data_IF_189697608068
#
_entry.id   IF_189697608068
#
_cell.length_a   1.000
_cell.length_b   1.000
_cell.length_c   1.000
_cell.angle_alpha   90.00
_cell.angle_beta   90.00
_cell.angle_gamma   90.00
#
_symmetry.space_group_name_H-M   'P 1'
#
loop_
_entity.id
_entity.type
_entity.pdbx_description
1 polymer ?
#
# COMPACT_ATOMS: atom_id res chain seq x y z
N UNK A 1 -2.59 -21.17 -16.09
CA UNK A 1 -1.01 -21.37 -16.72
C UNK A 1 -0.09 -20.75 -15.88
N UNK A 2 -0.51 -19.12 -15.83
CA UNK A 2 0.48 -18.45 -14.51
C UNK A 2 0.49 -19.11 -13.10
N UNK A 3 -0.82 -19.53 -12.87
CA UNK A 3 -0.76 -20.03 -11.32
C UNK A 3 0.02 -21.42 -11.52
N UNK A 4 -0.63 -22.14 -12.62
CA UNK A 4 0.18 -23.96 -12.29
C UNK A 4 1.86 -23.75 -12.63
N UNK A 5 1.98 -22.66 -13.32
CA UNK A 5 3.80 -22.51 -13.24
C UNK A 5 4.36 -21.80 -11.67
N UNK A 6 3.34 -21.28 -10.92
CA UNK A 6 3.91 -21.27 -9.85
C UNK A 6 4.00 -22.41 -8.70
N UNK A 7 2.60 -22.83 -9.02
CA UNK A 7 2.79 -24.91 -8.50
C UNK A 7 3.86 -25.14 -8.83
N UNK A 8 4.64 -25.20 -10.00
CA UNK A 8 5.43 -25.93 -10.44
C UNK A 8 7.02 -25.29 -10.29
N UNK A 9 6.66 -23.82 -10.06
CA UNK A 9 8.57 -23.58 -9.72
C UNK A 9 8.18 -22.51 -8.55
N UNK A 10 7.47 -23.04 -7.19
CA UNK A 10 7.38 -21.84 -6.06
C UNK A 10 8.36 -21.18 -5.85
N UNK A 11 9.89 -21.64 -5.76
CA UNK A 11 10.71 -20.28 -5.59
C UNK A 11 10.58 -18.98 -6.47
N UNK A 12 9.83 -19.26 -7.50
CA UNK A 12 9.75 -17.89 -8.83
C UNK A 12 8.57 -17.13 -8.18
N UNK A 13 7.35 -17.50 -7.08
CA UNK A 13 6.51 -16.60 -6.77
C UNK A 13 6.71 -15.20 -6.27
N UNK A 14 8.15 -15.23 -5.51
CA UNK A 14 8.70 -13.87 -5.00
C UNK A 14 8.68 -12.98 -5.97
N UNK A 15 9.11 -13.33 -7.19
CA UNK A 15 9.55 -12.35 -8.28
C UNK A 15 8.47 -12.08 -9.31
N UNK A 16 7.38 -13.01 -9.43
CA UNK A 16 6.32 -12.95 -10.41
C UNK A 16 4.98 -12.53 -9.44
N UNK A 17 4.64 -12.18 -8.29
CA UNK A 17 3.53 -11.69 -7.60
C UNK A 17 3.85 -10.66 -6.15
N UNK A 18 5.34 -10.60 -5.66
CA UNK A 18 6.05 -10.13 -5.15
C UNK A 18 5.70 -10.62 -3.43
N UNK A 19 5.32 -11.36 -3.56
CA UNK A 19 5.68 -12.68 -1.71
C UNK A 19 5.84 -13.92 -2.35
N UNK A 20 6.31 -14.27 -1.22
CA UNK A 20 7.00 -15.66 -1.22
C UNK A 20 5.61 -17.00 -1.20
N UNK A 21 6.17 -17.93 -1.43
CA UNK A 21 5.18 -18.85 -2.14
C UNK A 21 4.55 -19.59 -0.83
N UNK A 22 5.78 -19.52 0.36
CA UNK A 22 4.80 -20.07 1.97
C UNK A 22 3.22 -18.80 1.96
N UNK A 23 3.88 -17.17 1.91
CA UNK A 23 3.25 -15.97 1.85
C UNK A 23 1.94 -16.39 1.25
N UNK A 24 1.64 -17.07 0.17
CA UNK A 24 1.15 -17.00 -1.03
C UNK A 24 -0.04 -17.76 -0.71
N UNK A 25 0.54 -19.21 0.04
CA UNK A 25 -0.15 -19.88 0.72
C UNK A 25 -1.29 -19.69 1.99
N UNK A 26 -0.56 -18.83 2.93
CA UNK A 26 -1.17 -18.22 3.85
C UNK A 26 -2.40 -16.96 3.29
N UNK A 27 -2.47 -16.28 2.24
CA UNK A 27 -2.85 -15.51 2.07
C UNK A 27 -4.02 -16.06 1.03
N UNK A 28 -4.08 -17.33 0.22
CA UNK A 28 -4.92 -18.26 0.04
C UNK A 28 -5.96 -18.72 1.02
N UNK A 29 -5.65 -19.21 2.37
CA UNK A 29 -6.17 -19.70 2.64
C UNK A 29 -7.45 -18.47 3.40
N UNK A 30 -6.67 -17.47 3.81
CA UNK A 30 -7.53 -16.13 4.39
C UNK A 30 -8.45 -15.61 3.54
N UNK A 31 -7.39 -15.59 2.29
CA UNK A 31 -8.88 -15.63 1.26
C UNK A 31 -9.92 -15.89 0.73
N UNK A 32 -9.95 -17.10 0.68
CA UNK A 32 -10.98 -18.07 0.63
C UNK A 32 -11.51 -18.33 1.96
N UNK A 33 -11.33 -18.42 2.84
CA UNK A 33 -12.42 -18.34 4.23
C UNK A 33 -13.09 -16.48 3.97
N UNK A 34 -12.45 -15.71 4.04
CA UNK A 34 -13.04 -14.56 3.55
C UNK A 34 -14.04 -14.22 2.32
N UNK A 35 -13.76 -14.55 1.71
CA UNK A 35 -14.43 -15.50 0.16
C UNK A 35 -15.74 -16.03 0.94
N UNK A 36 -15.58 -17.10 1.22
CA UNK A 36 -16.53 -17.88 1.96
C UNK A 36 -17.74 -17.03 3.05
N UNK A 37 -16.89 -16.79 3.56
CA UNK A 37 -18.06 -15.63 4.74
C UNK A 37 -18.59 -14.99 4.23
N UNK A 38 -17.83 -14.11 3.10
CA UNK A 38 -19.19 -12.87 2.48
C UNK A 38 -20.17 -13.57 1.56
N UNK A 39 -20.22 -14.83 0.86
CA UNK A 39 -20.71 -15.53 0.04
C UNK A 39 -21.93 -16.14 0.80
N UNK A 40 -21.76 -16.71 2.13
CA UNK A 40 -22.78 -17.15 3.08
C UNK A 40 -23.67 -16.25 3.68
N UNK A 41 -22.76 -14.90 4.34
CA UNK A 41 -23.65 -13.68 4.50
C UNK A 41 -24.75 -13.52 3.60
N UNK A 42 -23.87 -12.95 2.00
CA UNK A 42 -25.03 -12.88 1.14
C UNK A 42 -26.16 -13.65 0.62
N UNK A 43 -25.75 -14.80 0.69
CA UNK A 43 -26.55 -16.16 0.87
C UNK A 43 -27.86 -15.81 1.96
N UNK A 44 -27.65 -16.07 2.87
CA UNK A 44 -28.42 -15.87 4.27
C UNK A 44 -29.62 -14.40 3.88
N UNK A 45 -29.03 -13.53 3.43
CA UNK A 45 -30.02 -12.00 2.91
C UNK A 45 -30.86 -12.27 1.35
N UNK A 46 -30.57 -13.24 0.74
CA UNK A 46 -31.26 -13.53 -0.60
C UNK A 46 -32.88 -14.49 -0.29
N UNK A 47 -33.89 -13.09 -0.89
CA UNK A 47 -34.86 -13.96 -0.85
C UNK A 47 -34.74 -14.36 -2.41
N UNK A 48 -34.45 -15.79 -2.21
CA UNK A 48 -34.76 -16.55 -3.84
C UNK A 48 -36.20 -17.00 -4.58
N UNK A 49 -36.76 -17.17 -5.65
CA UNK A 49 -37.71 -17.07 -6.50
C UNK A 49 -37.10 -18.86 -7.00
N UNK A 50 -35.58 -19.04 -7.11
CA UNK A 50 -35.41 -20.58 -7.77
C UNK A 50 -34.12 -20.74 -7.03
N UNK A 51 -33.79 -22.01 -7.31
CA UNK A 51 -32.70 -22.88 -6.13
C UNK A 51 -31.76 -22.63 -6.65
N UNK A 52 -30.69 -22.83 -5.73
CA UNK A 52 -29.10 -22.38 -5.84
C UNK A 52 -28.50 -23.25 -7.17
N UNK A 53 -27.52 -22.02 -7.64
CA UNK A 53 -26.66 -22.60 -8.87
C UNK A 53 -26.86 -23.22 -10.20
N UNK A 54 -28.18 -22.08 -10.29
CA UNK A 54 -28.47 -21.54 -11.77
C UNK A 54 -27.37 -20.66 -12.31
N UNK A 55 -26.51 -20.06 -12.04
CA UNK A 55 -25.19 -19.77 -12.50
C UNK A 55 -24.40 -20.20 -13.46
N UNK A 56 -23.83 -19.54 -14.76
CA UNK A 56 -22.84 -19.95 -15.31
C UNK A 56 -21.56 -20.42 -14.38
N UNK A 57 -20.82 -21.23 -14.63
CA UNK A 57 -19.68 -22.24 -13.46
C UNK A 57 -18.42 -20.92 -13.84
N UNK A 58 -17.75 -20.84 -12.83
CA UNK A 58 -17.06 -19.77 -12.65
C UNK A 58 -16.03 -20.53 -13.55
N UNK A 59 -15.14 -20.02 -14.69
CA UNK A 59 -13.73 -20.30 -15.27
C UNK A 59 -12.50 -20.55 -14.75
N UNK A 60 -12.32 -19.97 -13.70
CA UNK A 60 -10.73 -19.65 -12.87
C UNK A 60 -11.49 -20.28 -11.03
N UNK A 61 -10.67 -21.35 -10.98
CA UNK A 61 -10.76 -21.52 -9.35
C UNK A 61 -10.19 -20.27 -8.55
N UNK A 62 -11.04 -20.07 -7.08
CA UNK A 62 -10.98 -19.44 -6.42
C UNK A 62 -9.00 -18.53 -6.05
N UNK A 63 -8.00 -20.13 -6.05
CA UNK A 63 -7.11 -19.43 -5.85
C UNK A 63 -5.97 -19.04 -7.32
N UNK A 64 -7.30 -19.26 -8.43
CA UNK A 64 -6.31 -18.48 -10.25
C UNK A 64 -7.02 -16.96 -9.90
N UNK A 65 -8.23 -17.17 -9.36
CA UNK A 65 -8.36 -15.54 -9.09
C UNK A 65 -7.61 -14.01 -8.24
N UNK A 66 -7.30 -15.10 -7.17
CA UNK A 66 -6.48 -14.09 -5.90
C UNK A 66 -4.91 -14.10 -6.71
N UNK A 67 -4.56 -15.34 -7.31
CA UNK A 67 -3.45 -15.21 -8.15
C UNK A 67 -3.81 -14.35 -9.31
N UNK A 68 -4.63 -14.15 -9.93
CA UNK A 68 -4.99 -12.89 -10.62
C UNK A 68 -4.90 -11.36 -10.43
N UNK A 69 -5.49 -11.49 -9.83
CA UNK A 69 -5.14 -10.17 -8.71
C UNK A 69 -3.94 -9.58 -8.22
N UNK A 70 -3.17 -10.45 -7.54
CA UNK A 70 -1.63 -10.08 -6.77
C UNK A 70 -0.65 -10.02 -7.85
N UNK A 71 -0.89 -10.91 -9.52
CA UNK A 71 0.00 -10.50 -10.51
C UNK A 71 -0.36 -9.34 -11.46
N UNK A 72 -1.71 -8.75 -11.45
CA UNK A 72 -2.09 -7.40 -11.80
C UNK A 72 -1.49 -6.30 -10.77
N UNK A 73 -1.43 -6.92 -9.77
CA UNK A 73 -0.79 -5.32 -8.39
C UNK A 73 0.71 -5.37 -8.43
N UNK A 74 1.29 -6.39 -8.73
CA UNK A 74 2.62 -6.79 -9.10
C UNK A 74 3.41 -6.74 -10.42
N UNK A 75 2.47 -6.79 -11.31
CA UNK A 75 3.35 -6.62 -12.69
C UNK A 75 2.64 -5.83 -13.89
N UNK A 76 1.37 -4.96 -13.72
CA UNK A 76 -0.53 -4.50 -13.75
C UNK A 76 0.13 -4.54 -15.33
N UNK A 77 -0.03 -5.53 -15.90
CA UNK A 77 -0.14 -5.48 -17.14
C UNK A 77 -1.63 -5.10 -17.75
N UNK A 78 -1.97 -5.00 -19.51
CA UNK A 78 -3.32 -4.32 -19.82
C UNK A 78 -4.20 -5.91 -19.32
N UNK A 79 -5.93 -5.62 -18.94
CA UNK A 79 -6.94 -6.28 -18.93
C UNK A 79 -7.08 -7.32 -20.17
N UNK A 80 -6.52 -6.82 -21.22
CA UNK A 80 -6.18 -7.97 -22.54
C UNK A 80 -5.25 -8.86 -22.40
N UNK A 81 -3.87 -8.63 -22.02
CA UNK A 81 -2.83 -9.38 -21.49
C UNK A 81 -2.92 -10.60 -20.71
N UNK A 82 -3.32 -9.49 -19.27
CA UNK A 82 -4.20 -10.67 -18.10
C UNK A 82 -5.22 -11.77 -18.75
N UNK A 83 -5.77 -11.55 -19.20
CA UNK A 83 -6.94 -12.55 -19.65
C UNK A 83 -6.45 -13.11 -20.40
N UNK A 84 -5.29 -12.95 -21.64
CA UNK A 84 -5.12 -14.19 -22.29
C UNK A 84 -3.90 -14.86 -21.14
N UNK A 85 -3.23 -14.34 -20.46
CA UNK A 85 -2.63 -15.03 -19.28
C UNK A 85 -2.94 -16.12 -18.29
N UNK A 86 -4.19 -15.67 -18.12
CA UNK A 86 -5.16 -16.64 -17.51
C UNK A 86 -6.33 -17.37 -18.51
N UNK A 87 -6.54 -17.35 -19.57
CA UNK A 87 -7.51 -18.09 -20.49
C UNK A 87 -8.89 -17.20 -20.07
N UNK A 88 -8.97 -16.39 -19.77
CA UNK A 88 -10.06 -15.99 -19.56
C UNK A 88 -10.45 -14.45 -20.54
N UNK A 89 -11.56 -14.37 -20.67
CA UNK A 89 -11.60 -12.57 -21.24
C UNK A 89 -11.08 -11.62 -21.03
N UNK A 90 -11.29 -10.08 -21.39
CA UNK A 90 -10.46 -8.84 -20.92
C UNK A 90 -11.56 -8.69 -20.19
N UNK A 91 -12.72 -8.96 -19.93
CA UNK A 91 -14.02 -8.35 -19.05
C UNK A 91 -13.96 -9.54 -17.88
N UNK A 92 -13.74 -10.52 -17.65
CA UNK A 92 -13.73 -11.43 -17.28
C UNK A 92 -12.60 -11.24 -15.71
N UNK A 93 -11.03 -10.85 -16.63
CA UNK A 93 -10.24 -10.57 -15.70
C UNK A 93 -10.28 -8.88 -15.02
N UNK A 94 -11.40 -7.93 -15.78
CA UNK A 94 -11.49 -6.94 -14.89
C UNK A 94 -12.23 -7.24 -13.73
N UNK A 95 -13.17 -7.74 -13.85
CA UNK A 95 -14.59 -8.20 -13.12
C UNK A 95 -13.73 -9.02 -11.99
N UNK A 96 -12.74 -9.89 -11.91
CA UNK A 96 -12.49 -11.01 -11.19
C UNK A 96 -11.26 -9.64 -10.41
N UNK A 97 -10.62 -9.08 -10.52
CA UNK A 97 -9.67 -7.99 -9.88
C UNK A 97 -10.29 -7.24 -9.47
N UNK A 98 -11.70 -6.16 -9.96
CA UNK A 98 -12.16 -5.44 -9.49
C UNK A 98 -12.92 -6.49 -8.04
N UNK A 99 -13.56 -7.89 -8.42
CA UNK A 99 -14.20 -8.18 -7.22
C UNK A 99 -13.13 -8.98 -5.78
N UNK A 100 -11.86 -9.27 -6.29
CA UNK A 100 -10.66 -9.74 -4.80
C UNK A 100 -10.50 -8.45 -4.49
N UNK A 101 -10.19 -7.35 -4.95
CA UNK A 101 -9.67 -5.91 -4.46
C UNK A 101 -10.01 -5.88 -3.00
N UNK A 102 -11.51 -5.31 -2.98
CA UNK A 102 -12.47 -5.29 -1.48
C UNK A 102 -11.92 -6.11 -0.48
N UNK A 103 -12.02 -7.82 -0.78
CA UNK A 103 -11.51 -8.72 -0.15
C UNK A 103 -10.06 -9.14 0.47
N UNK A 104 -9.37 -8.81 -0.39
CA UNK A 104 -7.88 -8.45 0.13
C UNK A 104 -7.64 -7.69 0.82
N UNK A 105 -8.12 -6.22 0.85
CA UNK A 105 -7.93 -5.42 1.46
C UNK A 105 -8.50 -5.01 2.77
N UNK A 106 -9.69 -5.97 2.75
CA UNK A 106 -9.88 -6.99 3.88
C UNK A 106 -9.13 -7.22 5.30
N UNK A 107 -7.98 -8.41 4.27
CA UNK A 107 -7.66 -9.02 4.99
C UNK A 107 -5.71 -8.87 5.35
N UNK A 108 -5.71 -7.39 4.44
CA UNK A 108 -4.53 -6.89 4.25
C UNK A 108 -4.16 -5.72 4.64
N UNK A 109 -4.70 -5.32 6.46
CA UNK A 109 -4.23 -4.19 7.26
C UNK A 109 -2.75 -3.24 6.83
N UNK A 110 -3.03 -2.31 6.42
CA UNK A 110 -2.08 -1.72 5.31
C UNK A 110 -0.98 -0.66 6.02
N UNK A 111 -1.42 -0.57 7.59
CA UNK A 111 -0.19 -0.27 8.88
C UNK A 111 -0.66 -0.84 9.89
N UNK A 112 0.58 -0.48 10.70
CA UNK A 112 -0.16 -1.43 12.35
C UNK A 112 -0.93 -0.89 12.82
N UNK A 113 -1.00 0.22 12.87
CA UNK A 113 -2.04 0.91 13.40
C UNK A 113 -3.54 1.32 13.41
N UNK A 114 -3.61 0.65 11.56
CA UNK A 114 -5.06 0.15 10.96
C UNK A 114 -5.21 -1.42 11.83
N UNK A 115 -4.13 -2.25 11.44
CA UNK A 115 -4.42 -3.84 12.22
C UNK A 115 -5.20 -3.45 13.53
N UNK A 116 -4.51 -2.66 14.73
CA UNK A 116 -5.07 -2.94 16.10
C UNK A 116 -6.70 -1.69 16.09
N UNK A 117 -6.72 -1.23 14.76
CA UNK A 117 -7.64 -0.06 15.81
C UNK A 117 -9.07 -0.17 16.20
N UNK A 118 -9.41 -1.02 15.27
CA UNK A 118 -10.60 -2.10 15.98
C UNK A 118 -10.67 -2.50 17.41
N UNK A 119 -9.66 -2.62 18.22
CA UNK A 119 -9.26 -2.91 19.76
C UNK A 119 -8.61 -1.92 20.74
N UNK A 120 -9.49 -1.18 21.39
CA UNK A 120 -8.72 0.09 22.09
C UNK A 120 -7.27 -0.01 22.77
N UNK A 121 -7.33 -0.81 23.46
CA UNK A 121 -6.37 -1.72 24.44
C UNK A 121 -5.14 -1.56 23.73
N UNK A 122 -5.09 -2.49 21.58
CA UNK A 122 -4.02 -2.62 21.77
C UNK A 122 -3.61 -1.34 21.04
N UNK A 123 -4.33 -0.27 20.46
CA UNK A 123 -4.15 0.96 19.93
C UNK A 123 -3.20 1.33 20.96
N UNK A 124 -3.76 1.71 22.10
CA UNK A 124 -3.16 2.18 23.04
C UNK A 124 -1.97 1.70 23.62
N UNK A 125 -1.46 0.64 23.43
CA UNK A 125 -0.82 -0.65 23.92
C UNK A 125 0.86 0.06 22.56
N UNK A 126 -0.28 0.09 21.63
CA UNK A 126 1.21 -0.10 20.31
C UNK A 126 1.25 1.52 20.14
N UNK A 127 0.32 2.47 20.48
CA UNK A 127 1.22 3.83 20.63
C UNK A 127 1.77 3.99 21.85
N UNK A 128 1.60 3.59 22.75
CA UNK A 128 2.72 3.55 23.99
C UNK A 128 3.99 2.69 23.72
N UNK A 129 4.19 2.53 22.81
CA UNK A 129 5.49 0.80 22.40
C UNK A 129 5.87 2.70 20.93
N UNK A 130 5.50 2.78 20.39
CA UNK A 130 6.19 3.63 19.14
C UNK A 130 6.55 4.66 19.73
N UNK A 131 6.51 4.93 21.08
CA UNK A 131 7.33 6.48 21.49
C UNK A 131 8.49 6.24 21.58
N UNK A 132 9.02 4.56 22.30
CA UNK A 132 10.67 4.50 22.24
C UNK A 132 11.08 4.47 20.92
N UNK A 133 10.86 4.72 19.78
CA UNK A 133 11.05 4.73 18.49
C UNK A 133 10.86 6.06 17.99
N UNK A 134 12.00 6.30 17.21
CA UNK A 134 12.03 7.95 16.66
C UNK A 134 11.49 7.08 14.90
N UNK A 135 10.36 7.57 14.94
CA UNK A 135 9.69 6.96 13.75
C UNK A 135 10.02 7.54 12.08
N UNK A 136 10.15 7.08 11.29
CA UNK A 136 10.56 7.58 10.09
C UNK A 136 9.64 7.90 8.54
N UNK A 137 9.43 9.41 8.67
CA UNK A 137 8.21 10.12 7.52
C UNK A 137 9.06 10.52 6.49
N UNK A 138 8.73 9.73 4.98
CA UNK A 138 8.87 10.22 3.88
C UNK A 138 7.27 10.31 3.05
N UNK A 139 7.64 10.98 1.77
CA UNK A 139 6.62 11.11 1.13
C UNK A 139 6.64 10.52 -0.32
N UNK A 140 5.22 10.08 -0.60
CA UNK A 140 6.03 9.71 -2.74
C UNK A 140 4.61 10.09 -3.56
N UNK A 141 5.04 10.55 -4.57
CA UNK A 141 4.55 10.74 -5.84
C UNK A 141 4.16 9.88 -6.79
N UNK A 142 2.73 9.35 -6.86
CA UNK A 142 2.57 8.69 -8.28
C UNK A 142 1.48 9.17 -9.40
N UNK A 143 2.92 9.38 -10.77
CA UNK A 143 1.45 9.81 -11.40
C UNK A 143 0.18 9.68 -12.30
N UNK A 144 -0.66 10.19 -12.52
CA UNK A 144 -2.12 9.88 -12.78
C UNK A 144 -1.99 10.18 -14.53
N UNK A 145 -3.43 10.00 -14.99
CA UNK A 145 -4.21 10.40 -16.10
C UNK A 145 -4.13 11.93 -15.77
N UNK A 146 -3.81 13.19 -16.97
CA UNK A 146 -4.75 14.33 -17.42
C UNK A 146 -6.09 13.83 -17.11
N UNK A 147 -7.09 14.86 -16.03
CA UNK A 147 -8.58 14.92 -16.12
C UNK A 147 -8.83 15.91 -17.53
N UNK A 148 -9.81 15.53 -18.24
CA UNK A 148 -10.44 16.43 -19.25
C UNK A 148 -11.19 17.85 -18.58
N UNK A 149 -11.58 17.64 -17.37
CA UNK A 149 -11.53 19.16 -16.51
C UNK A 149 -10.71 19.72 -16.47
N UNK A 150 -11.19 21.25 -16.26
CA UNK A 150 -9.52 22.33 -16.08
C UNK A 150 -9.09 22.47 -14.64
N UNK A 151 -10.86 21.69 -14.01
CA UNK A 151 -10.41 22.68 -12.25
C UNK A 151 -9.91 21.00 -12.04
N UNK A 152 -10.49 20.09 -12.03
CA UNK A 152 -9.50 18.61 -11.60
C UNK A 152 -8.09 18.57 -11.78
N UNK A 153 -8.08 18.91 -13.61
CA UNK A 153 -6.26 19.07 -13.99
C UNK A 153 -5.95 20.00 -13.18
N UNK A 154 -5.67 21.22 -12.70
CA UNK A 154 -5.46 22.34 -12.04
C UNK A 154 -5.53 21.45 -10.57
N UNK A 155 -5.36 21.33 -9.70
CA UNK A 155 -5.98 20.32 -8.61
C UNK A 155 -4.73 19.35 -8.35
N UNK A 156 -4.45 18.76 -9.40
CA UNK A 156 -3.61 17.51 -9.50
C UNK A 156 -2.26 18.01 -9.77
N UNK A 157 -1.76 18.93 -10.62
CA UNK A 157 -1.11 19.13 -11.39
C UNK A 157 0.59 19.45 -10.31
N UNK A 158 1.26 18.69 -10.18
CA UNK A 158 2.42 18.72 -9.13
C UNK A 158 3.63 19.97 -9.90
N UNK A 159 3.79 21.17 -9.30
CA UNK A 159 4.68 21.89 -10.09
C UNK A 159 6.39 20.95 -9.96
N UNK A 160 6.23 20.44 -8.90
CA UNK A 160 7.99 19.39 -8.55
C UNK A 160 7.84 18.39 -9.54
N UNK A 161 7.09 18.08 -9.87
CA UNK A 161 7.23 16.52 -11.06
C UNK A 161 6.64 17.27 -12.49
N UNK A 162 6.45 18.33 -12.52
CA UNK A 162 5.75 19.16 -13.83
C UNK A 162 4.60 17.77 -14.38
N UNK A 163 3.46 17.37 -13.80
CA UNK A 163 2.34 16.44 -14.31
C UNK A 163 1.33 16.04 -13.11
N UNK A 164 0.35 15.45 -13.38
CA UNK A 164 -0.41 15.64 -12.49
C UNK A 164 -0.34 14.62 -11.42
N UNK A 165 -0.52 14.38 -10.45
CA UNK A 165 -0.15 13.25 -9.50
C UNK A 165 -0.80 13.25 -8.34
N UNK A 166 -0.88 12.02 -7.70
CA UNK A 166 -1.66 12.14 -6.27
C UNK A 166 -0.25 11.87 -5.12
N UNK A 167 0.15 12.34 -4.33
CA UNK A 167 0.63 12.02 -2.97
C UNK A 167 0.43 11.30 -2.23
N UNK A 168 1.27 10.25 -1.25
CA UNK A 168 0.79 9.88 -0.27
C UNK A 168 2.09 9.77 0.73
N UNK A 169 1.68 10.07 2.17
CA UNK A 169 2.72 9.59 2.71
C UNK A 169 2.63 8.36 3.83
N UNK A 170 4.17 7.95 3.78
CA UNK A 170 4.75 6.88 4.17
C UNK A 170 5.26 7.09 5.95
N UNK A 171 4.75 6.54 7.38
CA UNK A 171 5.54 6.67 8.38
C UNK A 171 6.05 4.96 9.00
N UNK A 172 7.10 4.90 8.93
CA UNK A 172 7.72 3.30 8.92
C UNK A 172 8.79 3.18 10.78
N UNK A 173 8.80 2.33 11.19
CA UNK A 173 9.84 2.01 12.38
C UNK A 173 10.73 1.50 11.72
N UNK A 174 11.93 2.75 12.42
CA UNK A 174 13.25 1.78 12.45
C UNK A 174 13.78 0.98 11.78
N UNK A 175 14.99 0.78 11.02
CA UNK A 175 15.45 -0.58 10.20
C UNK A 175 13.92 -1.08 9.30
N UNK A 176 13.20 -0.05 8.55
CA UNK A 176 12.49 -0.88 7.88
C UNK A 176 11.44 -2.11 8.69
N UNK A 177 11.52 -1.83 9.99
CA UNK A 177 10.85 -3.49 10.42
C UNK A 177 9.14 -3.44 10.01
N UNK A 178 8.41 -2.23 9.58
CA UNK A 178 6.98 -2.19 9.57
C UNK A 178 6.61 -1.13 8.97
N UNK A 179 5.50 -1.19 8.36
CA UNK A 179 4.84 0.11 7.67
C UNK A 179 3.73 0.48 8.95
N UNK A 180 3.48 2.26 9.53
CA UNK A 180 3.18 1.85 11.33
C UNK A 180 1.92 2.92 11.10
N UNK A 181 1.98 3.68 9.83
CA UNK A 181 0.72 4.37 9.04
C UNK A 181 0.77 4.85 8.09
N UNK A 182 0.18 5.15 6.96
CA UNK A 182 0.18 5.72 5.67
C UNK A 182 -1.03 6.78 5.22
N UNK A 183 -0.81 7.70 4.79
CA UNK A 183 -2.37 8.57 3.91
C UNK A 183 -1.77 8.60 2.86
N UNK A 184 -3.06 8.17 1.98
CA UNK A 184 -3.01 7.83 0.63
C UNK A 184 -3.88 9.00 -0.31
N UNK A 185 -3.51 9.33 -1.61
CA UNK A 185 -4.65 9.95 -1.72
C UNK A 185 -4.33 11.14 -2.42
N UNK A 186 -3.55 11.70 -1.64
CA UNK A 186 -4.07 13.51 -1.61
C UNK A 186 -3.49 13.82 -2.74
N UNK A 187 -3.83 15.03 -3.20
CA UNK A 187 -3.72 15.92 -4.22
C UNK A 187 -2.02 16.23 -4.64
N UNK A 188 -1.40 15.75 -5.42
CA UNK A 188 0.18 16.29 -5.70
C UNK A 188 1.13 17.08 -5.24
N UNK A 189 -0.13 18.44 -5.52
CA UNK A 189 0.62 19.58 -5.17
C UNK A 189 0.61 20.28 -3.65
N UNK A 190 0.15 19.26 -2.84
CA UNK A 190 -0.35 19.50 -1.02
C UNK A 190 0.90 19.10 -0.54
N UNK A 191 1.49 20.10 0.35
CA UNK A 191 2.85 19.95 1.04
C UNK A 191 2.98 19.07 2.04
N UNK A 192 4.54 18.35 1.90
CA UNK A 192 4.38 17.52 2.88
C UNK A 192 4.66 17.29 4.24
N UNK A 193 4.57 18.83 4.80
CA UNK A 193 3.97 19.03 6.10
C UNK A 193 2.95 19.12 6.47
N UNK A 194 1.85 19.05 5.51
CA UNK A 194 0.33 19.31 5.69
C UNK A 194 0.06 18.01 5.68
N UNK A 195 0.57 17.00 4.63
CA UNK A 195 0.16 15.80 5.39
C UNK A 195 0.41 14.74 6.76
N UNK A 196 1.98 15.38 6.95
CA UNK A 196 2.47 14.86 8.36
C UNK A 196 1.70 15.41 9.63
N UNK A 197 1.33 16.69 9.51
CA UNK A 197 0.51 17.20 10.68
C UNK A 197 -1.25 16.57 10.42
N UNK A 198 -1.76 16.07 9.58
CA UNK A 198 -2.51 15.32 9.25
C UNK A 198 -2.67 13.91 9.96
N UNK A 199 -1.64 13.15 9.46
CA UNK A 199 -1.15 12.24 10.40
C UNK A 199 -0.89 12.12 11.71
N UNK A 200 0.04 13.20 12.34
CA UNK A 200 -0.01 13.13 13.93
C UNK A 200 -0.98 13.09 15.24
N UNK A 201 -2.25 13.19 14.27
CA UNK A 201 -3.27 13.07 15.29
C UNK A 201 -3.55 11.77 16.38
N UNK A 202 -2.88 10.76 15.21
CA UNK A 202 -3.07 9.17 15.11
C UNK A 202 -2.13 8.41 16.13
N UNK A 203 -1.18 9.72 16.67
CA UNK A 203 0.22 8.98 17.52
C UNK A 203 0.01 10.05 18.88
N UNK A 204 0.98 9.20 19.83
CA UNK A 204 0.98 9.71 20.83
C UNK A 204 1.70 11.15 20.68
N UNK A 205 1.17 12.56 21.88
CA UNK A 205 1.85 13.54 21.85
C UNK A 205 3.28 13.39 21.97
N UNK A 206 3.64 13.02 22.30
CA UNK A 206 5.89 12.89 22.63
C UNK A 206 5.84 11.85 21.57
N UNK A 207 5.27 11.59 20.63
CA UNK A 207 5.91 10.48 20.01
C UNK A 207 7.01 11.42 18.87
N UNK A 208 8.25 10.78 18.50
CA UNK A 208 9.28 11.45 17.70
C UNK A 208 9.52 10.79 16.55
N UNK A 209 9.37 12.06 15.68
CA UNK A 209 9.67 11.35 14.05
C UNK A 209 11.19 12.04 13.47
N UNK A 210 11.55 11.49 12.56
CA UNK A 210 12.58 11.80 11.56
C UNK A 210 11.88 11.65 10.00
N UNK A 211 12.21 12.79 9.87
CA UNK A 211 12.15 13.28 8.31
C UNK A 211 13.03 14.08 7.05
N UNK A 212 12.79 14.29 6.41
CA UNK A 212 13.56 15.03 4.94
C UNK A 212 13.15 16.33 5.86
N UNK A 213 13.34 17.11 4.57
CA UNK A 213 13.04 19.29 4.99
C UNK A 213 11.99 19.59 4.54
N UNK A 214 10.96 19.16 3.67
CA UNK A 214 9.71 19.47 3.55
C UNK A 214 8.48 18.88 4.71
N UNK A 215 9.39 18.60 5.60
CA UNK A 215 8.43 18.14 6.94
C UNK A 215 9.39 19.38 8.45
N UNK A 216 10.03 20.59 7.60
CA UNK A 216 10.28 21.42 8.56
C UNK A 216 8.99 22.45 8.97
N UNK A 217 9.43 21.98 10.16
CA UNK A 217 8.01 22.94 10.64
C UNK A 217 7.06 22.25 11.53
N UNK A 218 7.31 20.88 11.39
CA UNK A 218 6.20 19.80 12.40
C UNK A 218 6.52 19.59 13.72
N UNK A 219 6.01 19.60 14.76
CA UNK A 219 6.17 18.87 16.03
C UNK A 219 6.69 17.62 15.83
N UNK A 220 7.93 17.65 16.98
CA UNK A 220 8.34 16.52 17.50
C UNK A 220 9.34 15.77 16.09
N UNK A 221 9.19 16.88 15.23
CA UNK A 221 10.20 16.14 13.65
C UNK A 221 11.31 16.50 13.87
N UNK A 222 12.60 15.47 13.92
CA UNK A 222 13.47 16.10 13.50
C UNK A 222 14.11 15.59 12.21
N UNK A 223 14.53 17.29 11.58
CA UNK A 223 14.71 17.07 10.21
C UNK A 223 16.90 17.55 9.75
N UNK A 224 16.81 17.45 8.65
CA UNK A 224 18.65 17.77 8.69
C UNK A 224 18.47 19.18 8.36
N UNK A 225 19.68 19.85 9.16
CA UNK A 225 20.25 21.44 9.22
C UNK A 225 20.33 21.84 7.96
N UNK A 226 19.75 23.01 7.54
CA UNK A 226 19.87 23.59 6.67
C UNK A 226 20.80 24.53 6.36
N UNK A 227 21.69 24.58 5.39
CA UNK A 227 22.96 25.21 5.11
C UNK A 227 21.79 27.02 5.28
N UNK A 228 22.16 28.01 5.82
CA UNK A 228 21.54 29.20 5.70
C UNK A 228 22.58 30.15 4.65
N UNK A 229 22.49 30.87 3.85
CA UNK A 229 23.03 31.96 3.16
C UNK A 229 23.92 32.39 3.26
N UNK A 230 25.53 32.29 2.96
CA UNK A 230 26.51 33.23 2.99
C UNK A 230 27.24 32.27 5.06
N UNK A 231 26.51 31.37 4.92
CA UNK A 231 26.86 30.17 6.10
C UNK A 231 27.34 28.83 5.91
N UNK A 232 28.13 28.12 6.21
CA UNK A 232 28.86 27.05 6.20
C UNK A 232 28.33 25.99 7.29
N UNK A 233 27.82 24.90 7.27
CA UNK A 233 27.45 23.59 8.40
C UNK A 233 28.70 23.61 8.78
N UNK A 234 28.79 23.29 10.13
CA UNK A 234 29.72 23.19 11.49
C UNK A 234 29.98 21.60 11.08
N UNK A 235 31.16 21.18 11.70
CA UNK A 235 31.18 19.84 11.44
C UNK A 235 30.04 18.81 12.19
N UNK A 236 29.64 19.23 13.70
CA UNK A 236 28.98 18.58 14.05
C UNK A 236 28.01 18.60 13.41
N UNK A 237 26.93 19.29 12.82
CA UNK A 237 25.64 19.71 12.08
C UNK A 237 26.17 18.66 10.49
N UNK A 238 27.14 18.57 9.94
CA UNK A 238 27.29 17.09 9.44
C UNK A 238 26.93 15.89 9.74
N UNK A 239 27.62 15.84 10.77
CA UNK A 239 27.71 14.46 11.37
C UNK A 239 26.47 13.96 11.55
N UNK A 240 25.37 15.18 12.38
CA UNK A 240 23.78 15.02 12.83
C UNK A 240 23.34 14.59 11.27
N UNK A 241 23.52 15.69 10.56
CA UNK A 241 22.50 15.28 8.47
C UNK A 241 23.29 14.26 8.29
N UNK A 242 24.37 13.58 8.61
CA UNK A 242 24.76 12.17 8.49
C UNK A 242 24.29 11.11 8.75
N UNK A 243 23.81 10.82 9.92
CA UNK A 243 23.78 10.13 10.86
C UNK A 243 21.50 10.30 10.61
N UNK A 244 20.82 11.43 10.56
CA UNK A 244 19.48 11.17 9.96
C UNK A 244 19.50 10.33 8.77
N UNK A 245 20.29 10.81 7.59
CA UNK A 245 20.23 10.38 6.20
C UNK A 245 20.79 8.90 6.31
N UNK A 246 21.55 8.25 7.19
CA UNK A 246 21.88 6.76 7.31
C UNK A 246 20.22 6.34 7.64
N UNK A 247 19.61 6.89 8.81
CA UNK A 247 18.30 6.03 9.39
C UNK A 247 17.26 6.30 7.75
N UNK A 248 17.21 7.57 7.62
CA UNK A 248 15.91 7.28 6.72
C UNK A 248 16.55 6.52 5.34
N UNK A 249 17.92 6.15 4.98
CA UNK A 249 17.19 5.29 3.74
C UNK A 249 16.26 3.63 4.39
N UNK A 250 15.82 3.32 5.79
CA UNK A 250 14.91 2.33 5.92
C UNK A 250 13.81 3.02 5.33
N UNK A 251 13.09 3.79 5.24
CA UNK A 251 11.75 4.66 4.90
C UNK A 251 11.75 4.58 3.61
N UNK A 252 12.89 4.59 2.60
CA UNK A 252 13.56 4.81 1.19
C UNK A 252 13.13 3.20 1.37
N UNK A 253 13.87 2.17 1.78
CA UNK A 253 13.88 0.86 1.50
C UNK A 253 12.11 0.02 1.15
N UNK A 254 11.22 0.96 2.50
CA UNK A 254 9.95 0.75 2.27
C UNK A 254 9.23 1.08 1.08
N UNK A 255 9.38 1.99 1.10
CA UNK A 255 9.03 3.10 -0.36
C UNK A 255 9.21 1.96 -1.70
N UNK A 256 10.77 1.81 -1.68
CA UNK A 256 11.20 0.36 -2.55
C UNK A 256 10.69 -0.51 -3.01
N UNK A 257 10.00 -1.19 -1.66
CA UNK A 257 9.32 -2.29 -1.10
C UNK A 257 7.72 -2.20 -2.02
N UNK A 258 7.30 -1.41 -1.67
CA UNK A 258 5.63 -0.54 -2.42
C UNK A 258 6.01 -0.48 -3.78
N UNK A 259 7.23 0.05 -4.22
CA UNK A 259 6.80 0.16 -5.42
C UNK A 259 7.94 -0.84 -6.53
N UNK A 260 7.79 -1.94 -5.65
CA UNK A 260 8.15 -3.12 -6.74
C UNK A 260 6.79 -3.23 -7.17
N UNK A 261 5.81 -3.33 -6.36
CA UNK A 261 4.09 -3.41 -7.06
C UNK A 261 3.76 -2.04 -7.82
N UNK A 262 3.89 -2.36 -9.07
CA UNK A 262 3.94 -1.71 -10.75
C UNK A 262 3.07 -0.56 -10.49
N UNK A 263 1.71 -1.51 -10.14
CA UNK A 263 0.51 -0.58 -10.07
C UNK A 263 0.79 0.72 -8.75
N UNK A 264 1.67 0.28 -8.42
CA UNK A 264 1.93 1.56 -7.40
C UNK A 264 2.84 2.55 -7.66
N UNK A 265 4.11 1.89 -8.50
CA UNK A 265 5.54 2.82 -9.32
C UNK A 265 4.73 2.95 -10.30
N UNK A 266 4.35 2.87 -11.24
CA UNK A 266 3.81 3.16 -12.94
C UNK A 266 2.55 4.22 -12.54
N UNK A 267 2.56 5.33 -13.62
CA UNK A 267 1.38 6.17 -13.97
C UNK A 267 0.31 4.97 -13.84
N UNK A 268 -0.54 5.59 -12.56
CA UNK A 268 -1.92 4.75 -12.00
C UNK A 268 -2.91 4.89 -13.21
N UNK A 269 -3.56 3.38 -13.88
CA UNK A 269 -4.15 3.65 -14.80
C UNK A 269 -5.71 3.20 -14.38
N UNK A 270 -6.30 3.03 -13.10
CA UNK A 270 -7.44 2.47 -12.79
C UNK A 270 -8.44 4.12 -12.45
N UNK A 271 -9.56 3.74 -12.56
CA UNK A 271 -10.52 4.92 -11.76
C UNK A 271 -10.23 5.37 -10.73
N UNK A 272 -9.59 6.71 -10.18
CA UNK A 272 -9.48 7.45 -9.42
C UNK A 272 -10.21 6.95 -7.39
N UNK A 273 -11.24 6.54 -7.38
CA UNK A 273 -11.91 5.96 -6.93
C UNK A 273 -11.31 4.69 -6.40
N UNK A 274 -11.11 4.03 -6.65
CA UNK A 274 -10.29 2.80 -6.47
C UNK A 274 -8.84 2.77 -6.13
N UNK A 275 -7.97 4.49 -6.05
CA UNK A 275 -6.47 4.41 -5.76
C UNK A 275 -6.43 3.94 -4.45
N UNK A 276 -7.14 4.68 -3.46
CA UNK A 276 -6.92 4.13 -1.94
C UNK A 276 -6.63 3.00 -1.72
N UNK A 277 -7.84 2.06 -1.96
CA UNK A 277 -8.17 0.47 -1.80
C UNK A 277 -6.95 0.21 -1.89
N UNK A 278 -6.56 0.33 -3.45
CA UNK A 278 -5.61 -0.35 -3.92
C UNK A 278 -3.98 -0.63 -3.39
N UNK A 279 -3.75 0.80 -3.44
CA UNK A 279 -2.33 1.14 -2.38
C UNK A 279 -2.45 0.65 -1.34
N UNK A 280 -3.90 0.90 -0.51
CA UNK A 280 -3.43 0.16 0.56
C UNK A 280 -3.53 -1.21 1.05
N UNK A 281 -3.98 -1.49 -0.24
CA UNK A 281 -3.81 -3.04 -0.55
C UNK A 281 -2.53 -3.58 -0.68
N UNK A 282 -1.71 -3.11 -1.63
CA UNK A 282 -0.62 -2.94 -1.90
C UNK A 282 0.74 -2.95 -0.55
N UNK A 283 -0.16 -1.72 0.61
CA UNK A 283 0.97 -1.83 1.66
C UNK A 283 0.57 -3.13 2.46
N UNK A 284 -0.37 -3.31 2.81
CA UNK A 284 -0.74 -4.77 3.60
C UNK A 284 -0.20 -5.86 2.59
N UNK A 285 0.49 -6.08 1.19
CA UNK A 285 1.29 -7.02 0.82
C UNK A 285 2.72 -6.74 1.24
N UNK A 286 3.33 -5.67 1.35
CA UNK A 286 4.45 -5.00 1.59
C UNK A 286 4.63 -5.18 3.42
N UNK A 287 3.60 -5.28 4.08
CA UNK A 287 4.21 -5.78 5.92
C UNK A 287 3.88 -7.46 5.58
N UNK A 288 3.15 -8.03 4.79
CA UNK A 288 2.94 -9.29 4.37
C UNK A 288 4.54 -10.18 4.06
N UNK A 289 5.03 -9.23 2.83
CA UNK A 289 7.02 -9.42 2.24
C UNK A 289 7.10 -9.23 3.50
N UNK A 290 7.94 -8.06 3.90
CA UNK A 290 8.58 -8.33 4.84
C UNK A 290 8.48 -9.14 6.36
N UNK A 291 7.58 -9.68 6.74
CA UNK A 291 6.98 -10.37 7.72
C UNK A 291 6.71 -9.64 9.04
N UNK A 292 6.17 -8.36 9.13
CA UNK A 292 5.66 -7.70 10.05
C UNK A 292 3.68 -8.36 10.24
N UNK A 293 3.58 -8.60 9.06
CA UNK A 293 1.90 -9.12 8.88
C UNK A 293 2.06 -10.18 9.05
N UNK A 294 1.72 -11.27 10.11
CA UNK A 294 0.95 -13.10 9.92
C UNK A 294 0.23 -13.09 9.72
N UNK A 295 -0.61 -13.58 8.29
CA UNK A 295 -1.89 -14.29 9.05
C UNK A 295 -1.78 -15.44 9.38
N UNK A 296 -2.88 -15.42 9.37
CA UNK A 296 -3.54 -16.55 11.15
C UNK A 296 -3.46 -18.06 9.49
N UNK A 297 -3.03 -19.36 10.12
CA UNK A 297 -2.67 -20.58 9.05
C UNK A 297 -4.57 -20.94 9.06
#
# INVERSE_FOLDING_TARGET
MVFDYIEKYPHRTKQILGISYKQLQSLLNCAIKRHQDIKTKQESQKIRMNASGGGRPEKLSTDEQVCLCLFYLRQMPTFLVLGILFEVSKTEANDTFHYWIPILRDILPASLLEQVSNNESDLLFVQEILTNFRLLVDSLEQPIYRDSDQKEQQKYFSGKKRQHTLKSLMIGIPEGKDIVEVEIGVPGPTADIKLFRQSQHKFDKSQTFSGDKGFQGGENITTPHKRKPKRELTQQQKDENKALSSNRIFIEHLIRLLKIFRIASQRFRLKLDTYEQIIFTVCGLVRLRIGSLILPT
#
